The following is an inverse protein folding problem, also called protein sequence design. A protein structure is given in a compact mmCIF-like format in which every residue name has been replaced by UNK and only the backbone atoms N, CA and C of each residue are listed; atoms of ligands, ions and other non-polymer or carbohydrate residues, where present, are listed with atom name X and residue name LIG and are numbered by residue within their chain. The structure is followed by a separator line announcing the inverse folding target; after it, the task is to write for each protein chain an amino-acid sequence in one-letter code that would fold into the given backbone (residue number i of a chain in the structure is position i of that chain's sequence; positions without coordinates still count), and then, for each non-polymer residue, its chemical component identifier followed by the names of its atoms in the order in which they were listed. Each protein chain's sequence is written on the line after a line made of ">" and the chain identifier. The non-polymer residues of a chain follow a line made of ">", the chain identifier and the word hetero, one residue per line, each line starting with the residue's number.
data_IF_603002596118
#
_entry.id   IF_603002596118
#
_cell.length_a   1.000
_cell.length_b   1.000
_cell.length_c   1.000
_cell.angle_alpha   90.00
_cell.angle_beta   90.00
_cell.angle_gamma   90.00
#
_symmetry.space_group_name_H-M   'P 1'
#
loop_
_entity.id
_entity.type
_entity.pdbx_description
1 polymer ?
#
# COMPACT_ATOMS: atom_id res chain seq x y z
N UNK A 1 -7.23 21.01 11.55
CA UNK A 1 -6.69 22.24 10.73
C UNK A 1 -5.23 21.78 10.14
N UNK A 2 -4.44 21.09 11.19
CA UNK A 2 -3.26 20.22 10.59
C UNK A 2 -3.64 19.33 9.12
N UNK A 3 -4.44 18.81 8.94
CA UNK A 3 -4.94 17.44 7.85
C UNK A 3 -4.77 18.07 6.98
N UNK A 4 -6.21 19.01 6.70
CA UNK A 4 -6.44 20.25 6.09
C UNK A 4 -5.18 21.00 4.86
N UNK A 5 -4.23 21.53 5.88
CA UNK A 5 -2.93 22.28 5.54
C UNK A 5 -2.10 20.88 4.79
N UNK A 6 -2.21 19.92 5.39
CA UNK A 6 -1.43 18.78 4.25
C UNK A 6 -1.77 18.43 3.47
N UNK A 7 -3.45 18.37 3.02
CA UNK A 7 -4.15 18.25 2.02
C UNK A 7 -4.10 19.43 1.19
N UNK A 8 -4.11 20.68 1.37
CA UNK A 8 -3.96 21.55 0.24
C UNK A 8 -2.60 21.83 -0.02
N UNK A 9 -1.45 22.05 0.81
CA UNK A 9 -0.30 22.05 0.49
C UNK A 9 0.02 20.94 -0.85
N UNK A 10 -0.04 19.49 -0.53
CA UNK A 10 -0.10 18.21 -1.66
C UNK A 10 -0.17 18.49 -2.66
N UNK A 11 -1.87 18.82 -2.64
CA UNK A 11 -2.69 19.83 -3.77
C UNK A 11 -1.57 20.65 -4.94
N UNK A 12 -1.23 22.01 -4.01
CA UNK A 12 -0.10 22.98 -4.30
C UNK A 12 0.51 22.10 -5.49
N UNK A 13 1.42 21.45 -4.59
CA UNK A 13 2.60 20.47 -5.29
C UNK A 13 2.39 19.94 -6.76
N UNK A 14 1.18 19.21 -6.65
CA UNK A 14 0.65 18.43 -7.65
C UNK A 14 0.70 19.85 -8.77
N UNK A 15 -0.30 20.66 -8.42
CA UNK A 15 -0.21 21.85 -9.85
C UNK A 15 1.13 22.16 -9.89
N UNK A 16 1.51 22.79 -9.00
CA UNK A 16 3.20 23.15 -9.63
C UNK A 16 3.69 21.60 -10.59
N UNK A 17 3.50 20.60 -10.07
CA UNK A 17 4.65 20.04 -10.98
C UNK A 17 4.24 19.79 -12.58
N UNK A 18 2.36 19.78 -12.60
CA UNK A 18 2.12 19.77 -14.24
C UNK A 18 2.31 20.83 -14.55
N UNK A 19 2.91 22.20 -13.93
CA UNK A 19 3.42 23.39 -14.81
C UNK A 19 4.82 22.96 -14.95
N UNK A 20 5.81 22.27 -14.49
CA UNK A 20 6.77 21.54 -14.84
C UNK A 20 7.54 22.19 -13.71
N UNK A 21 7.03 22.55 -12.70
CA UNK A 21 8.13 22.51 -11.50
C UNK A 21 9.03 21.59 -10.99
N UNK A 22 10.48 21.25 -11.09
CA UNK A 22 11.20 20.17 -10.82
C UNK A 22 11.17 20.42 -9.12
N UNK A 23 11.10 21.40 -8.43
CA UNK A 23 11.33 21.64 -7.46
C UNK A 23 10.55 20.72 -6.66
N UNK A 24 9.17 21.21 -7.31
CA UNK A 24 7.80 20.50 -6.39
C UNK A 24 7.72 19.04 -6.43
N UNK A 25 8.14 18.73 -7.65
CA UNK A 25 8.29 17.18 -7.95
C UNK A 25 9.39 16.64 -7.55
N UNK A 26 10.71 17.15 -6.67
CA UNK A 26 11.49 16.82 -5.77
C UNK A 26 10.81 16.55 -4.27
N UNK A 27 9.74 17.34 -3.88
CA UNK A 27 9.30 17.73 -2.75
C UNK A 27 8.30 16.30 -2.99
N UNK A 28 7.75 16.01 -3.70
CA UNK A 28 6.75 14.78 -3.52
C UNK A 28 7.24 13.44 -3.59
N UNK A 29 8.19 13.39 -4.09
CA UNK A 29 9.60 12.23 -4.09
C UNK A 29 10.12 12.27 -2.57
N UNK A 30 10.33 13.33 -2.13
CA UNK A 30 10.82 13.36 -0.63
C UNK A 30 10.06 12.89 0.12
N UNK A 31 8.52 13.55 0.06
CA UNK A 31 7.34 12.78 1.08
C UNK A 31 6.95 12.08 0.86
N UNK A 32 7.17 11.18 -0.01
CA UNK A 32 6.17 10.04 -0.65
C UNK A 32 7.37 8.56 -0.92
N UNK A 33 8.78 8.73 -1.24
CA UNK A 33 9.48 7.96 -1.20
C UNK A 33 9.73 7.20 -0.33
N UNK A 34 9.92 7.47 0.97
CA UNK A 34 9.83 6.20 2.53
C UNK A 34 8.95 5.48 2.59
N UNK A 35 7.36 5.82 2.06
CA UNK A 35 6.10 5.35 2.50
C UNK A 35 6.17 4.19 1.12
N UNK A 36 6.51 4.89 0.16
CA UNK A 36 6.03 4.05 -0.89
C UNK A 36 7.30 2.96 -1.01
N UNK A 37 8.48 3.20 -0.51
CA UNK A 37 9.31 1.94 -0.47
C UNK A 37 8.72 1.01 0.20
N UNK A 38 8.20 1.38 1.41
CA UNK A 38 7.91 0.46 2.28
C UNK A 38 6.96 -0.07 2.09
N UNK A 39 5.66 0.59 1.48
CA UNK A 39 4.75 -0.30 0.53
C UNK A 39 5.31 -1.31 -0.81
N UNK A 40 6.19 -1.11 -0.96
CA UNK A 40 6.34 -2.01 -2.19
C UNK A 40 7.63 -2.77 -1.47
N UNK A 41 8.38 -2.81 -0.47
CA UNK A 41 8.88 -3.35 0.40
C UNK A 41 8.13 -4.77 0.95
N UNK A 42 7.17 -4.30 1.25
CA UNK A 42 5.85 -5.18 1.74
C UNK A 42 5.15 -6.33 0.92
N UNK A 43 4.96 -5.41 -0.39
CA UNK A 43 4.56 -6.69 -1.38
C UNK A 43 5.55 -7.24 -2.24
N UNK A 44 6.65 -6.84 -2.29
CA UNK A 44 7.75 -7.88 -2.75
C UNK A 44 8.08 -8.83 -1.47
N UNK A 45 8.06 -8.92 -0.09
CA UNK A 45 8.56 -9.91 0.64
C UNK A 45 10.26 -9.42 0.91
N UNK A 46 10.77 -10.64 1.31
CA UNK A 46 12.33 -10.16 0.98
C UNK A 46 12.62 -10.60 -0.14
N UNK A 47 12.18 -9.88 -1.04
CA UNK A 47 12.52 -10.06 -2.33
C UNK A 47 13.38 -9.09 -3.04
N UNK A 48 14.22 -9.51 -3.94
CA UNK A 48 15.19 -7.85 -5.10
C UNK A 48 14.05 -7.36 -5.38
N UNK A 49 14.60 -6.08 -6.03
CA UNK A 49 13.95 -4.86 -7.12
C UNK A 49 13.13 -4.26 -6.37
N UNK A 50 12.80 -3.73 -5.23
CA UNK A 50 12.32 -2.66 -4.92
C UNK A 50 12.53 -1.37 -5.55
N UNK A 51 13.96 -1.61 -5.46
CA UNK A 51 14.47 0.25 -5.95
C UNK A 51 14.11 0.54 -7.51
N UNK A 52 14.38 -0.69 -7.95
CA UNK A 52 13.77 -0.51 -9.55
C UNK A 52 12.42 -0.34 -10.07
N UNK A 53 11.44 -0.99 -9.09
CA UNK A 53 10.02 -0.41 -9.08
C UNK A 53 9.87 0.52 -8.79
N UNK A 54 10.56 0.99 -7.67
CA UNK A 54 10.19 2.79 -7.06
C UNK A 54 10.66 4.19 -8.29
N UNK A 55 11.57 3.95 -8.95
CA UNK A 55 12.53 4.18 -9.94
C UNK A 55 10.91 3.84 -11.32
N UNK A 56 11.08 3.09 -11.43
CA UNK A 56 9.79 3.22 -12.83
C UNK A 56 8.37 3.81 -11.99
N UNK A 57 7.94 3.76 -10.78
CA UNK A 57 7.03 4.29 -10.49
C UNK A 57 7.15 5.42 -10.62
N UNK A 58 8.11 6.40 -10.29
CA UNK A 58 8.27 7.91 -10.25
C UNK A 58 8.84 8.71 -11.72
N UNK A 59 9.39 7.99 -12.37
CA UNK A 59 9.38 8.09 -14.24
C UNK A 59 8.05 8.00 -14.41
N UNK A 60 7.33 6.49 -14.00
CA UNK A 60 5.94 6.71 -14.60
C UNK A 60 4.98 8.22 -14.33
N UNK A 61 5.61 8.74 -12.84
CA UNK A 61 4.39 9.40 -12.27
C UNK A 61 5.23 10.86 -12.85
N UNK A 62 6.15 10.92 -12.88
CA UNK A 62 7.06 12.04 -13.95
C UNK A 62 6.15 12.66 -15.21
N UNK A 63 6.03 11.38 -16.01
CA UNK A 63 5.83 11.61 -17.46
C UNK A 63 3.76 11.59 -17.26
N UNK A 64 3.39 11.49 -16.20
CA UNK A 64 1.97 11.36 -16.32
C UNK A 64 1.26 12.42 -15.26
N UNK A 65 2.26 13.11 -14.78
CA UNK A 65 1.72 13.65 -13.62
C UNK A 65 0.69 15.24 -14.16
N UNK A 66 0.52 15.57 -15.47
CA UNK A 66 0.20 15.95 -16.12
C UNK A 66 -1.11 15.48 -16.63
N UNK A 67 -1.28 14.65 -17.27
CA UNK A 67 -2.66 13.83 -17.19
C UNK A 67 -3.80 13.68 -15.93
N UNK A 68 -3.53 14.02 -14.86
CA UNK A 68 -4.09 13.72 -13.55
C UNK A 68 -4.91 15.46 -13.36
N UNK A 69 -6.14 14.76 -13.46
CA UNK A 69 -7.40 15.81 -13.45
C UNK A 69 -7.81 16.32 -12.36
N UNK A 70 -7.42 15.41 -11.01
CA UNK A 70 -7.83 15.81 -9.90
C UNK A 70 -6.67 15.95 -8.73
N UNK A 71 -5.95 17.06 -8.49
CA UNK A 71 -5.17 17.31 -7.87
C UNK A 71 -5.01 16.53 -6.31
N UNK A 72 -6.19 16.19 -5.58
CA UNK A 72 -6.62 15.66 -4.61
C UNK A 72 -7.07 14.30 -4.27
N UNK A 73 -6.54 13.50 -5.89
CA UNK A 73 -6.32 12.47 -5.63
C UNK A 73 -5.52 11.50 -6.29
N UNK A 74 -3.83 12.71 -5.89
CA UNK A 74 -2.20 12.21 -6.00
C UNK A 74 -2.68 10.70 -5.48
N UNK A 75 -2.33 10.90 -4.53
CA UNK A 75 -2.36 9.67 -3.19
C UNK A 75 -2.75 8.43 -3.75
N UNK A 76 -4.07 8.66 -4.39
CA UNK A 76 -5.00 7.04 -4.57
C UNK A 76 -3.88 6.81 -6.08
N UNK A 77 -3.70 8.03 -6.58
CA UNK A 77 -3.33 7.72 -8.31
C UNK A 77 -1.90 7.10 -8.24
N UNK A 78 -1.32 7.91 -7.43
CA UNK A 78 0.35 7.02 -7.06
C UNK A 78 0.44 5.71 -7.03
N UNK A 79 -0.30 5.55 -6.01
CA UNK A 79 -0.49 4.10 -5.19
C UNK A 79 -0.93 2.96 -6.37
N UNK A 80 -1.34 3.24 -6.90
CA UNK A 80 -2.38 2.67 -8.26
C UNK A 80 -1.22 1.79 -9.23
N UNK A 81 -0.88 3.32 -9.39
CA UNK A 81 0.88 3.03 -10.62
C UNK A 81 1.64 2.06 -9.65
N UNK A 82 2.00 1.94 -8.29
CA UNK A 82 2.90 1.69 -7.96
C UNK A 82 2.76 0.15 -7.42
N UNK A 83 1.06 -0.36 -7.41
CA UNK A 83 0.06 -1.67 -7.14
C UNK A 83 0.35 -2.33 -8.27
N UNK A 84 0.43 -1.57 -9.58
CA UNK A 84 0.48 -2.33 -11.12
C UNK A 84 1.18 -2.59 -11.38
N UNK A 85 2.42 -1.67 -11.38
CA UNK A 85 4.15 -1.87 -11.27
C UNK A 85 4.57 -3.16 -10.49
N UNK A 86 4.27 -3.20 -9.34
CA UNK A 86 4.66 -4.12 -8.60
C UNK A 86 3.80 -5.93 -8.85
N UNK A 87 2.47 -5.40 -9.15
CA UNK A 87 1.72 -6.59 -9.82
C UNK A 87 2.06 -7.30 -10.78
N UNK A 88 2.86 -6.19 -11.87
CA UNK A 88 3.55 -7.00 -13.54
C UNK A 88 4.71 -7.25 -13.11
N UNK A 89 5.45 -7.01 -11.90
CA UNK A 89 6.73 -8.08 -11.81
C UNK A 89 6.53 -9.37 -11.07
N UNK A 90 5.56 -9.21 -10.00
CA UNK A 90 5.47 -10.25 -9.35
C UNK A 90 4.58 -11.16 -10.19
N UNK A 91 3.83 -11.28 -10.75
CA UNK A 91 3.32 -12.12 -11.83
C UNK A 91 4.29 -12.72 -12.80
N UNK A 92 5.29 -11.94 -13.53
CA UNK A 92 6.14 -12.32 -14.04
C UNK A 92 7.19 -12.97 -13.61
N UNK A 93 7.56 -13.02 -12.15
CA UNK A 93 8.11 -13.93 -11.45
C UNK A 93 7.47 -14.93 -11.26
N UNK A 94 6.15 -15.23 -11.13
CA UNK A 94 5.26 -16.28 -10.79
C UNK A 94 5.10 -17.36 -11.72
N UNK A 95 4.95 -16.51 -13.18
CA UNK A 95 4.80 -17.52 -14.46
C UNK A 95 6.21 -17.83 -14.80
N UNK A 96 7.55 -17.55 -14.11
CA UNK A 96 8.71 -18.54 -13.76
C UNK A 96 8.70 -19.39 -13.15
N UNK A 97 8.33 -19.37 -12.49
CA UNK A 97 8.00 -20.54 -11.12
C UNK A 97 6.65 -21.10 -10.91
N UNK A 98 6.20 -22.19 -11.50
CA UNK A 98 5.42 -22.62 -11.43
C UNK A 98 5.47 -23.00 -9.55
N UNK A 99 4.41 -22.60 -8.89
CA UNK A 99 4.13 -22.82 -7.74
C UNK A 99 2.75 -22.38 -7.42
N UNK A 100 2.21 -23.25 -7.10
CA UNK A 100 0.39 -23.45 -6.56
C UNK A 100 -0.34 -22.76 -5.22
N UNK A 101 -0.80 -21.88 -5.17
CA UNK A 101 -1.41 -21.26 -4.25
C UNK A 101 -2.71 -21.66 -4.00
N UNK A 102 -3.28 -21.99 -3.26
CA UNK A 102 -4.55 -22.35 -2.66
C UNK A 102 -5.00 -21.22 -2.20
N UNK A 103 -6.64 -21.19 -2.70
CA UNK A 103 -7.55 -19.76 -1.74
C UNK A 103 -8.04 -20.63 -1.15
N UNK A 104 -8.02 -19.65 -0.11
CA UNK A 104 -8.75 -19.85 1.35
C UNK A 104 -10.30 -19.31 1.29
N UNK A 105 -11.31 -20.05 1.71
CA UNK A 105 -12.81 -19.82 1.46
C UNK A 105 -12.92 -19.15 2.60
N UNK A 106 -14.02 -18.24 2.42
CA UNK A 106 -14.26 -16.99 3.30
C UNK A 106 -15.66 -17.65 4.04
N UNK A 107 -15.32 -17.68 5.75
CA UNK A 107 -16.78 -17.39 6.57
C UNK A 107 -16.72 -16.25 7.38
N UNK A 108 -18.27 -15.25 7.14
CA UNK A 108 -18.76 -14.37 8.02
C UNK A 108 -18.05 -13.43 8.92
N UNK A 109 -18.34 -11.77 8.76
CA UNK A 109 -17.63 -11.16 9.28
C UNK A 109 -18.23 -10.34 10.65
N UNK A 110 -17.89 -10.88 11.66
CA UNK A 110 -18.31 -10.41 13.40
C UNK A 110 -16.68 -10.38 13.89
N UNK A 111 -16.04 -9.09 13.86
CA UNK A 111 -15.51 -9.18 15.01
C UNK A 111 -14.85 -7.28 15.44
N UNK A 112 -14.52 -7.67 16.32
CA UNK A 112 -14.16 -5.99 17.07
C UNK A 112 -13.07 -5.58 17.00
N UNK A 113 -12.62 -4.43 16.78
CA UNK A 113 -11.33 -3.85 16.26
C UNK A 113 -10.04 -4.17 17.09
N UNK A 114 -9.22 -5.19 16.79
CA UNK A 114 -7.86 -4.86 17.48
C UNK A 114 -7.27 -3.82 17.64
N UNK A 115 -6.89 -3.16 19.12
CA UNK A 115 -6.13 -1.99 19.14
C UNK A 115 -5.00 -2.44 19.63
N UNK A 116 -3.73 -1.89 18.63
CA UNK A 116 -2.33 -1.96 19.14
C UNK A 116 -1.60 -1.14 19.55
N UNK A 117 -0.71 -1.42 20.39
CA UNK A 117 0.48 -0.74 20.66
C UNK A 117 1.07 -0.42 19.85
N UNK A 118 1.83 1.09 20.21
CA UNK A 118 2.91 1.00 19.45
C UNK A 118 3.91 0.81 20.04
N UNK A 119 4.10 -0.52 20.79
CA UNK A 119 5.80 -0.29 21.46
C UNK A 119 5.70 -2.27 20.48
N UNK A 120 4.50 -2.47 19.69
CA UNK A 120 4.30 -3.61 19.13
C UNK A 120 5.37 -3.39 17.51
N UNK A 121 5.18 -2.13 17.23
CA UNK A 121 5.61 -1.51 16.08
C UNK A 121 6.50 -2.77 14.81
N UNK A 122 7.59 -2.99 15.44
CA UNK A 122 8.62 -4.12 14.56
C UNK A 122 7.60 -5.54 14.60
N UNK A 123 7.32 -5.81 15.80
CA UNK A 123 6.38 -7.36 15.20
C UNK A 123 5.46 -7.11 14.46
N UNK A 124 5.00 -6.28 14.20
CA UNK A 124 3.62 -6.00 13.81
C UNK A 124 4.44 -6.50 11.93
N UNK A 125 5.22 -5.27 11.90
CA UNK A 125 6.06 -5.30 10.20
C UNK A 125 6.38 -6.57 10.03
N UNK A 126 7.23 -7.78 11.20
CA UNK A 126 7.74 -8.83 10.61
C UNK A 126 5.95 -9.85 10.55
N UNK A 127 5.30 -9.74 11.68
CA UNK A 127 3.96 -10.44 11.21
C UNK A 127 3.12 -9.79 9.92
N UNK A 128 2.96 -9.27 9.52
CA UNK A 128 2.47 -8.68 7.95
C UNK A 128 3.00 -9.20 7.02
N UNK A 129 4.92 -9.91 6.93
CA UNK A 129 5.61 -10.67 5.88
C UNK A 129 5.21 -12.12 6.02
N UNK A 130 4.09 -12.26 7.38
CA UNK A 130 3.76 -13.95 6.76
C UNK A 130 2.02 -14.22 6.30
N UNK A 131 2.14 -12.73 6.04
CA UNK A 131 0.18 -12.74 5.72
C UNK A 131 0.40 -12.82 4.16
N UNK A 132 -1.07 -13.55 3.36
CA UNK A 132 -1.04 -13.61 2.00
C UNK A 132 -0.74 -11.91 1.39
N UNK A 133 -0.63 -11.78 0.39
CA UNK A 133 -0.16 -10.71 -0.48
C UNK A 133 -1.88 -9.84 -0.23
N UNK A 134 -2.47 -9.96 -0.42
CA UNK A 134 -3.86 -9.51 -0.83
C UNK A 134 -3.84 -9.00 0.86
N UNK A 135 -3.82 -9.39 1.87
CA UNK A 135 -4.10 -9.28 3.89
C UNK A 135 -3.49 -8.09 3.84
N UNK A 136 -1.94 -8.67 3.55
CA UNK A 136 -0.66 -7.21 3.80
C UNK A 136 -1.00 -6.63 3.18
N UNK A 137 -1.39 -6.06 1.97
CA UNK A 137 -1.61 -4.89 1.01
C UNK A 137 -2.85 -3.46 1.82
N UNK A 138 -4.38 -4.89 1.79
CA UNK A 138 -4.95 -3.71 2.46
C UNK A 138 -4.65 -3.04 3.72
N UNK A 139 -4.14 -4.10 4.50
CA UNK A 139 -3.72 -3.80 5.72
C UNK A 139 -2.71 -2.42 6.10
N UNK A 140 -1.34 -2.48 5.09
CA UNK A 140 -0.70 -1.30 4.54
C UNK A 140 -1.40 0.11 4.33
N UNK A 141 -2.35 -0.25 3.35
CA UNK A 141 -2.61 0.96 2.70
C UNK A 141 -3.80 1.62 3.71
N UNK A 142 -4.55 0.76 4.71
CA UNK A 142 -6.00 1.17 5.34
C UNK A 142 -4.79 1.76 6.73
N UNK A 143 -4.11 1.20 7.22
CA UNK A 143 -3.59 1.65 8.77
C UNK A 143 -2.13 2.82 8.34
N UNK A 144 -1.24 2.51 7.04
CA UNK A 144 -0.02 3.17 7.23
C UNK A 144 -0.15 3.84 6.21
N UNK A 145 -0.81 4.26 5.70
CA UNK A 145 -1.22 4.82 4.32
C UNK A 145 -2.18 6.43 4.50
N UNK A 146 -3.30 5.79 5.66
CA UNK A 146 -4.38 6.00 6.13
C UNK A 146 -5.96 5.73 5.04
N UNK A 147 -5.48 4.85 4.05
CA UNK A 147 -6.42 5.74 3.03
C UNK A 147 -8.15 4.54 3.26
N UNK A 148 -9.01 5.57 2.31
CA UNK A 148 -10.37 5.18 2.64
C UNK A 148 -10.71 3.62 1.81
N UNK A 149 -11.69 3.26 2.33
CA UNK A 149 -12.12 1.72 1.38
C UNK A 149 -12.28 2.25 0.11
N UNK A 150 -13.18 3.48 -0.42
CA UNK A 150 -12.85 3.82 -1.71
C UNK A 150 -11.55 3.66 -2.35
N UNK A 151 -10.75 4.43 -1.69
CA UNK A 151 -9.16 4.68 -2.66
C UNK A 151 -8.59 3.27 -2.51
N UNK A 152 -8.82 2.26 -1.20
CA UNK A 152 -8.38 1.18 -1.58
C UNK A 152 -8.64 0.35 -2.87
N UNK A 153 -10.26 0.35 -2.80
CA UNK A 153 -10.82 -0.05 -3.72
C UNK A 153 -10.31 0.08 -5.05
N UNK A 154 -10.06 1.17 -5.05
CA UNK A 154 -9.28 1.92 -6.88
C UNK A 154 -8.04 1.98 -6.33
N UNK A 155 -7.13 1.62 -5.71
CA UNK A 155 -6.02 1.08 -5.55
C UNK A 155 -5.84 -0.75 -6.16
N UNK A 156 -6.45 -1.25 -5.60
CA UNK A 156 -6.53 -2.93 -5.65
C UNK A 156 -7.22 -3.06 -6.28
N UNK A 157 -8.25 -2.46 -7.31
CA UNK A 157 -8.95 -2.58 -8.39
C UNK A 157 -10.09 -3.76 -8.26
N UNK A 158 -10.58 -3.70 -6.87
CA UNK A 158 -11.45 -4.70 -6.14
C UNK A 158 -12.67 -3.51 -5.82
N UNK A 159 -13.80 -4.66 -5.93
CA UNK A 159 -15.16 -3.66 -5.09
C UNK A 159 -14.95 -3.27 -3.46
N UNK A 160 -15.60 -2.43 -2.76
CA UNK A 160 -15.59 -1.46 -1.54
C UNK A 160 -15.87 -3.04 -0.44
N UNK A 161 -16.94 -3.70 -1.29
CA UNK A 161 -17.28 -5.17 0.10
C UNK A 161 -16.16 -5.81 0.39
N UNK A 162 -14.88 -6.44 -1.37
CA UNK A 162 -14.14 -7.29 -1.00
C UNK A 162 -13.03 -6.57 -0.19
N UNK A 163 -12.57 -5.28 0.02
CA UNK A 163 -11.51 -4.53 0.53
C UNK A 163 -12.75 -4.49 2.18
N UNK A 164 -13.35 -4.67 2.24
CA UNK A 164 -14.19 -4.93 3.61
C UNK A 164 -13.69 -6.28 4.39
N UNK A 165 -14.24 -7.06 3.88
CA UNK A 165 -14.00 -8.38 4.13
C UNK A 165 -12.29 -9.05 3.92
N UNK A 166 -11.01 -8.65 3.15
CA UNK A 166 -10.14 -8.14 2.95
C UNK A 166 -8.99 -7.86 4.37
N UNK A 167 -9.59 -6.87 4.53
CA UNK A 167 -9.77 -6.21 5.82
C UNK A 167 -9.88 -6.92 7.35
N UNK A 168 -11.42 -7.53 7.02
CA UNK A 168 -12.18 -8.21 8.42
C UNK A 168 -10.52 -9.68 8.46
N UNK A 169 -10.56 -10.28 7.44
CA UNK A 169 -9.60 -11.40 7.81
C UNK A 169 -8.45 -11.68 8.03
N UNK A 170 -7.70 -10.32 7.36
CA UNK A 170 -6.16 -9.53 7.60
C UNK A 170 -5.85 -8.87 9.21
N UNK A 171 -6.60 -8.88 9.40
CA UNK A 171 -6.82 -8.14 11.24
C UNK A 171 -7.00 -9.75 11.90
N UNK A 172 -7.79 -10.68 11.44
CA UNK A 172 -7.39 -12.03 12.36
C UNK A 172 -6.11 -12.64 11.63
N UNK A 173 -5.60 -12.46 10.59
CA UNK A 173 -4.71 -13.24 10.22
C UNK A 173 -3.48 -12.81 10.96
N UNK A 174 -3.30 -11.20 11.25
CA UNK A 174 -2.52 -10.43 11.79
C UNK A 174 -2.32 -10.97 13.22
N UNK A 175 -3.67 -10.86 13.73
CA UNK A 175 -3.93 -11.04 15.72
C UNK A 175 -3.45 -12.48 15.72
N UNK A 176 -3.38 -13.81 14.88
CA UNK A 176 -3.12 -15.36 14.94
C UNK A 176 -1.61 -15.18 14.86
N UNK A 177 -1.17 -14.18 13.90
CA UNK A 177 0.89 -14.74 14.02
C UNK A 177 1.09 -14.16 15.03
N UNK A 178 0.75 -12.94 15.93
CA UNK A 178 1.43 -11.93 16.72
C UNK A 178 1.01 -13.10 18.00
N UNK A 179 -0.20 -13.39 18.03
CA UNK A 179 -0.26 -14.24 19.30
C UNK A 179 0.24 -15.37 19.54
N UNK A 180 0.87 -16.40 18.01
CA UNK A 180 1.67 -17.91 18.16
C UNK A 180 3.09 -16.68 18.49
N UNK A 181 3.62 -15.41 18.67
CA UNK A 181 5.21 -15.43 18.18
C UNK A 181 5.48 -14.47 19.80
N UNK A 182 4.18 -14.32 20.35
CA UNK A 182 4.26 -14.01 21.71
C UNK A 182 4.51 -15.38 23.35
N UNK A 183 3.83 -16.80 22.43
CA UNK A 183 3.66 -18.03 23.57
C UNK A 183 4.75 -18.57 23.29
N UNK A 184 5.83 -17.95 21.77
CA UNK A 184 7.20 -18.66 21.66
C UNK A 184 8.56 -17.57 22.09
N UNK A 185 8.20 -16.46 23.16
CA UNK A 185 8.97 -15.38 23.74
C UNK A 185 8.87 -16.59 25.29
#
# INVERSE_FOLDING_TARGET
>A
MADLEKRLYEQVLVLRCQTGDETAFAQLVERYGPRLRYYLQKMFGRRDGVEDVLQEVWFTVFRKIQDLTDPGAFTTWLYRIAQRQAHGVLRKRRLSFRSVEEAEQVTDPSAEEPDFSPEDGQRIHEALDELTLEHREVLVLRFLEDMAYEDIAAVTGCQIGTVKSRLCYAKRALRRVLERTMIHE
#
